data_IF_840412810656
#
_entry.id   IF_840412810656
#
_cell.length_a   1.000
_cell.length_b   1.000
_cell.length_c   1.000
_cell.angle_alpha   90.00
_cell.angle_beta   90.00
_cell.angle_gamma   90.00
#
_symmetry.space_group_name_H-M   'P 1'
#
loop_
_entity.id
_entity.type
_entity.pdbx_description
1 polymer ?
#
# COMPACT_ATOMS: atom_id res chain seq x y z
N UNK A 1 9.94 -17.13 -24.69
CA UNK A 1 9.11 -15.85 -24.20
C UNK A 1 8.45 -16.17 -23.09
N UNK A 2 8.51 -16.38 -21.84
CA UNK A 2 7.77 -16.67 -20.69
C UNK A 2 6.29 -15.75 -20.43
N UNK A 3 5.34 -16.45 -20.91
CA UNK A 3 3.99 -15.46 -20.60
C UNK A 3 3.59 -15.29 -19.08
N UNK A 4 4.40 -16.27 -18.54
CA UNK A 4 4.37 -16.01 -16.82
C UNK A 4 5.24 -14.17 -16.40
N UNK A 5 6.11 -13.91 -16.98
CA UNK A 5 6.65 -12.27 -17.03
C UNK A 5 5.92 -11.49 -17.14
N UNK A 6 5.24 -11.22 -18.53
CA UNK A 6 3.98 -10.95 -18.36
C UNK A 6 3.43 -10.55 -17.47
N UNK A 7 2.65 -11.39 -17.76
CA UNK A 7 1.47 -11.51 -16.63
C UNK A 7 1.57 -11.11 -15.34
N UNK A 8 3.27 -11.41 -14.82
CA UNK A 8 3.67 -10.73 -13.93
C UNK A 8 3.50 -9.50 -13.46
N UNK A 9 4.21 -8.83 -14.74
CA UNK A 9 4.27 -7.43 -14.88
C UNK A 9 2.94 -6.75 -14.70
N UNK A 10 2.10 -7.35 -15.26
CA UNK A 10 0.83 -6.67 -15.59
C UNK A 10 -0.04 -6.59 -14.41
N UNK A 11 0.08 -7.54 -13.79
CA UNK A 11 -0.63 -7.93 -12.25
C UNK A 11 0.18 -6.76 -10.78
N UNK A 12 1.23 -6.24 -10.86
CA UNK A 12 1.74 -5.13 -10.04
C UNK A 12 1.26 -4.17 -10.89
N UNK A 13 1.02 -3.99 -12.02
CA UNK A 13 0.48 -2.40 -12.46
C UNK A 13 -0.98 -2.70 -12.03
N UNK A 14 -1.96 -3.81 -12.15
CA UNK A 14 -3.53 -3.93 -12.15
C UNK A 14 -3.38 -3.40 -10.50
N UNK A 15 -2.57 -4.14 -9.31
CA UNK A 15 -2.62 -4.01 -7.94
C UNK A 15 -2.91 -1.94 -7.35
N UNK A 16 -1.94 -1.18 -8.51
CA UNK A 16 -1.33 -0.01 -8.12
C UNK A 16 -2.60 0.93 -8.93
N UNK A 17 -3.19 0.13 -10.11
CA UNK A 17 -4.41 0.75 -10.50
C UNK A 17 -5.84 0.21 -10.26
N UNK A 18 -6.11 -0.60 -9.43
CA UNK A 18 -7.23 -1.31 -9.00
C UNK A 18 -7.75 -0.71 -7.59
N UNK A 19 -6.94 0.86 -6.65
CA UNK A 19 -6.75 0.93 -5.68
C UNK A 19 -7.66 2.29 -6.09
N UNK A 20 -7.89 2.41 -7.15
CA UNK A 20 -8.79 3.59 -7.53
C UNK A 20 -9.60 3.26 -9.01
N UNK A 21 -9.65 2.30 -9.67
CA UNK A 21 -10.97 2.60 -10.63
C UNK A 21 -11.16 0.65 -10.62
N UNK A 22 -12.68 0.50 -10.18
CA UNK A 22 -12.89 -0.45 -10.80
C UNK A 22 -13.96 0.30 -11.58
N UNK A 23 -13.89 0.08 -12.80
CA UNK A 23 -15.12 0.20 -14.00
C UNK A 23 -15.96 -0.96 -13.61
N UNK A 24 -17.36 -0.22 -13.00
CA UNK A 24 -18.51 -0.62 -13.04
C UNK A 24 -18.54 -2.67 -13.58
N UNK A 25 -18.18 -3.60 -12.42
CA UNK A 25 -19.60 -4.17 -12.57
C UNK A 25 -21.03 -3.34 -12.72
N UNK A 26 -21.97 -4.00 -13.27
CA UNK A 26 -23.02 -3.28 -13.36
C UNK A 26 -23.50 -3.90 -11.74
N UNK A 27 -24.52 -2.59 -11.57
CA UNK A 27 -24.89 -2.47 -9.59
C UNK A 27 -26.06 -3.53 -10.41
N UNK A 28 -25.91 -4.86 -8.88
CA UNK A 28 -27.10 -5.15 -9.17
C UNK A 28 -27.91 -4.41 -8.36
N UNK A 29 -29.08 -4.72 -9.15
CA UNK A 29 -30.27 -3.35 -8.49
C UNK A 29 -30.72 -3.61 -7.08
N UNK A 30 -29.73 -2.95 -6.28
CA UNK A 30 -30.08 -3.30 -4.77
C UNK A 30 -31.60 -2.95 -4.73
N UNK A 31 -32.58 -3.97 -4.12
CA UNK A 31 -34.06 -3.78 -4.03
C UNK A 31 -34.27 -2.52 -2.94
N UNK A 32 -34.92 -1.40 -3.19
CA UNK A 32 -35.39 -0.65 -2.51
C UNK A 32 -35.76 -0.95 -0.98
N UNK A 33 -34.45 -0.51 -0.50
CA UNK A 33 -35.38 -0.71 1.14
C UNK A 33 -36.68 -0.36 1.34
N UNK A 34 -37.47 -0.96 1.61
CA UNK A 34 -38.78 -0.49 2.29
C UNK A 34 -38.90 -0.99 3.14
N UNK A 35 -39.09 0.72 3.93
CA UNK A 35 -39.14 0.92 4.80
C UNK A 35 -39.81 -0.15 6.06
N UNK A 36 -39.56 -1.34 6.42
CA UNK A 36 -40.03 -1.38 7.51
C UNK A 36 -40.69 -0.97 8.80
N UNK A 37 -41.32 0.13 9.09
CA UNK A 37 -41.57 0.49 10.51
C UNK A 37 -41.85 -0.09 11.57
N UNK A 38 -42.11 -1.51 11.30
CA UNK A 38 -42.59 -2.18 12.20
C UNK A 38 -40.87 -2.77 12.88
N UNK A 39 -39.99 -3.14 12.31
CA UNK A 39 -38.86 -3.07 12.59
C UNK A 39 -38.03 -1.83 13.46
N UNK A 40 -38.19 -0.71 12.81
CA UNK A 40 -37.89 0.23 13.81
C UNK A 40 -38.52 0.09 15.19
N UNK A 41 -39.88 0.39 15.73
CA UNK A 41 -40.71 0.11 16.17
C UNK A 41 -40.22 -0.57 17.35
N UNK A 42 -40.38 -2.48 17.15
CA UNK A 42 -39.30 -3.19 18.11
C UNK A 42 -37.78 -3.05 18.28
N UNK A 43 -36.95 -1.97 17.40
CA UNK A 43 -36.21 -1.80 18.20
C UNK A 43 -35.86 -0.63 19.19
N UNK A 44 -36.77 0.10 19.16
CA UNK A 44 -37.05 0.95 20.30
C UNK A 44 -37.37 0.69 21.10
N UNK A 45 -38.52 0.10 21.63
CA UNK A 45 -38.32 -0.61 22.29
C UNK A 45 -37.60 -1.50 23.11
N UNK A 46 -36.96 -2.20 22.54
CA UNK A 46 -35.80 -3.39 22.69
C UNK A 46 -34.60 -2.06 23.43
N UNK A 47 -34.77 -1.11 22.86
CA UNK A 47 -33.79 0.01 23.38
C UNK A 47 -34.32 0.53 24.57
N UNK A 48 -35.31 0.66 24.60
CA UNK A 48 -35.82 1.30 25.87
C UNK A 48 -36.20 1.00 27.03
N UNK A 49 -36.34 -0.67 26.91
CA UNK A 49 -36.21 -1.88 28.28
C UNK A 49 -35.27 -2.38 28.39
N UNK A 50 -33.72 -2.09 27.38
CA UNK A 50 -32.47 -2.55 27.84
C UNK A 50 -32.09 -1.43 28.83
N UNK A 51 -32.45 0.17 28.85
CA UNK A 51 -31.80 1.11 29.44
C UNK A 51 -32.68 1.07 31.10
N UNK A 52 -33.53 1.33 30.61
CA UNK A 52 -34.39 0.91 31.92
C UNK A 52 -34.21 -0.46 33.09
N UNK A 53 -34.17 -1.20 32.50
CA UNK A 53 -32.86 -2.54 33.62
C UNK A 53 -31.81 -2.24 33.84
N UNK A 54 -31.13 -1.04 33.36
CA UNK A 54 -29.57 -0.58 33.19
C UNK A 54 -29.98 0.77 34.57
N UNK A 55 -30.63 1.12 34.27
CA UNK A 55 -31.06 2.26 35.56
C UNK A 55 -31.50 1.64 36.63
N UNK A 56 -31.86 0.36 36.75
CA UNK A 56 -32.75 -0.41 38.17
C UNK A 56 -31.52 -0.63 39.27
N UNK A 57 -29.76 -0.98 38.18
CA UNK A 57 -28.98 -1.79 38.98
C UNK A 57 -27.62 -0.87 38.76
N UNK A 58 -27.83 0.58 39.77
CA UNK A 58 -27.22 1.17 39.96
C UNK A 58 -26.58 0.56 41.63
N UNK A 59 -25.24 -0.20 41.88
CA UNK A 59 -24.86 -0.84 42.95
C UNK A 59 -24.49 0.24 43.59
N UNK A 60 -24.82 0.19 44.46
CA UNK A 60 -24.00 1.35 46.21
C UNK A 60 -22.69 1.33 45.95
N UNK A 61 -21.75 2.50 45.68
CA UNK A 61 -21.01 2.47 46.06
C UNK A 61 -19.99 1.81 47.39
N UNK A 62 -19.35 0.84 46.71
CA UNK A 62 -18.21 0.13 47.51
C UNK A 62 -17.00 0.57 47.38
N UNK A 63 -16.74 1.31 48.85
CA UNK A 63 -15.11 1.56 48.39
C UNK A 63 -14.06 0.79 48.20
N UNK A 64 -13.27 0.85 46.97
CA UNK A 64 -12.84 0.06 46.41
C UNK A 64 -11.45 -0.06 47.50
N UNK A 65 -10.80 -1.35 47.88
CA UNK A 65 -9.50 -1.41 47.98
C UNK A 65 -8.62 -0.84 47.34
N UNK A 66 -7.55 -0.44 47.95
CA UNK A 66 -5.98 0.25 47.24
C UNK A 66 -5.33 -0.82 46.35
N UNK A 67 -5.61 -0.15 45.00
CA UNK A 67 -5.03 -1.33 44.12
C UNK A 67 -3.63 -1.21 44.74
N UNK A 68 -2.99 -2.43 44.85
CA UNK A 68 -1.70 -2.51 44.87
C UNK A 68 -1.54 -2.71 43.51
N UNK A 69 -0.28 -1.78 42.93
CA UNK A 69 -0.12 -2.00 41.76
C UNK A 69 0.86 -3.04 41.14
N UNK A 70 0.56 -4.00 40.53
CA UNK A 70 0.86 -5.52 40.03
C UNK A 70 1.73 -4.71 38.69
N UNK A 71 3.04 -5.16 38.70
CA UNK A 71 3.83 -5.08 37.80
C UNK A 71 3.43 -5.00 36.73
N UNK A 72 2.86 -3.82 35.74
CA UNK A 72 2.89 -4.16 34.77
C UNK A 72 4.22 -5.06 33.43
N UNK A 73 3.16 -6.03 33.03
CA UNK A 73 3.79 -7.14 32.49
C UNK A 73 4.17 -6.11 30.75
N UNK A 74 5.37 -5.37 30.25
CA UNK A 74 5.69 -4.91 29.64
C UNK A 74 5.06 -5.94 28.44
N UNK A 75 4.43 -6.31 27.34
CA UNK A 75 4.76 -7.09 26.55
C UNK A 75 5.59 -7.06 26.00
N UNK A 76 6.52 -8.40 25.94
CA UNK A 76 7.54 -8.68 24.81
C UNK A 76 6.99 -8.12 23.33
N UNK A 77 7.73 -7.76 22.52
CA UNK A 77 7.11 -7.45 21.91
C UNK A 77 7.24 -8.99 21.40
N UNK A 78 6.26 -9.55 20.44
CA UNK A 78 6.56 -10.71 19.43
C UNK A 78 7.71 -10.47 18.45
N UNK A 79 7.92 -11.73 18.26
CA UNK A 79 8.97 -11.89 17.36
C UNK A 79 8.69 -11.80 16.01
N UNK A 80 9.06 -10.60 14.92
CA UNK A 80 8.49 -10.21 13.80
C UNK A 80 9.12 -11.60 12.76
N UNK A 81 8.02 -12.24 12.50
CA UNK A 81 8.23 -13.44 11.65
C UNK A 81 8.33 -13.24 10.41
N UNK A 82 8.07 -12.02 9.88
CA UNK A 82 8.11 -11.70 8.21
C UNK A 82 9.31 -11.76 7.57
N UNK A 83 10.44 -11.57 8.12
CA UNK A 83 11.54 -11.77 7.59
C UNK A 83 12.09 -10.66 7.25
N UNK A 84 11.45 -9.20 7.82
CA UNK A 84 11.79 -8.04 7.09
C UNK A 84 11.74 -6.49 8.64
N UNK A 85 12.00 -5.83 8.87
CA UNK A 85 11.78 -4.89 10.06
C UNK A 85 11.56 -3.61 8.90
N UNK A 86 10.91 -2.60 10.16
CA UNK A 86 10.85 -0.88 9.92
C UNK A 86 11.71 -0.34 11.50
N UNK A 87 12.43 0.68 10.79
CA UNK A 87 12.83 1.32 11.99
C UNK A 87 12.58 2.53 11.37
N UNK A 88 11.68 3.38 12.82
CA UNK A 88 11.67 4.54 12.74
C UNK A 88 13.38 5.80 12.72
N UNK A 89 13.94 6.50 11.63
CA UNK A 89 14.98 7.34 11.77
C UNK A 89 14.72 8.81 12.33
N UNK A 90 15.87 9.22 13.02
CA UNK A 90 15.64 10.59 13.72
C UNK A 90 14.92 11.76 12.81
N UNK A 91 15.37 11.41 11.93
CA UNK A 91 14.98 12.41 10.85
C UNK A 91 13.46 12.27 10.42
N UNK A 92 12.94 11.86 10.40
CA UNK A 92 11.80 11.09 10.23
C UNK A 92 11.36 10.13 9.03
N UNK A 93 12.49 9.65 8.47
CA UNK A 93 12.56 8.81 7.64
C UNK A 93 12.38 7.36 7.95
N UNK A 94 12.11 6.46 7.54
CA UNK A 94 12.06 4.85 7.89
C UNK A 94 13.13 4.02 7.04
N UNK A 95 13.70 3.47 8.13
CA UNK A 95 14.37 2.77 7.39
C UNK A 95 13.68 1.25 7.40
N UNK A 96 13.79 0.49 6.34
CA UNK A 96 12.69 -0.84 5.82
C UNK A 96 14.23 -2.19 5.47
N UNK A 97 14.48 -2.85 6.02
CA UNK A 97 15.11 -4.08 6.16
C UNK A 97 14.60 -5.34 5.41
N UNK A 98 14.81 -5.98 4.39
CA UNK A 98 14.46 -7.15 4.06
C UNK A 98 15.28 -8.25 4.00
N UNK A 99 15.16 -9.18 5.07
CA UNK A 99 16.48 -10.13 5.30
C UNK A 99 15.99 -11.20 4.48
N UNK A 100 14.99 -11.53 3.59
CA UNK A 100 14.46 -12.62 2.49
C UNK A 100 15.33 -12.13 1.15
N UNK A 101 14.74 -11.27 0.97
CA UNK A 101 14.90 -10.56 -0.55
C UNK A 101 16.61 -9.71 -0.21
N UNK A 102 16.93 -9.90 0.55
CA UNK A 102 18.21 -9.25 1.12
C UNK A 102 18.45 -7.79 0.34
N UNK A 103 17.72 -6.74 1.20
CA UNK A 103 18.10 -5.28 0.52
C UNK A 103 17.18 -4.36 2.14
N UNK A 104 17.81 -3.13 1.77
CA UNK A 104 17.96 -2.01 2.75
C UNK A 104 17.10 -1.17 1.91
N UNK A 105 16.54 -0.18 2.37
CA UNK A 105 15.86 0.98 1.69
C UNK A 105 15.10 2.47 2.70
N UNK A 106 16.13 3.43 2.46
CA UNK A 106 15.18 4.54 3.03
C UNK A 106 13.84 5.18 2.80
N UNK A 107 12.64 4.91 3.37
CA UNK A 107 11.31 5.52 2.76
C UNK A 107 12.03 7.04 3.44
N UNK A 108 11.22 8.33 2.45
CA UNK A 108 11.44 9.54 3.07
C UNK A 108 10.38 10.08 3.96
N UNK A 109 10.37 10.53 4.91
CA UNK A 109 9.70 11.31 6.06
C UNK A 109 8.75 12.00 5.21
N UNK A 110 7.60 11.46 6.36
CA UNK A 110 6.18 12.28 5.06
C UNK A 110 5.27 11.29 4.72
N UNK A 111 5.94 10.05 5.05
CA UNK A 111 5.44 8.46 4.06
C UNK A 111 5.14 7.31 5.04
N UNK A 112 4.35 6.92 5.07
CA UNK A 112 4.07 5.74 6.31
C UNK A 112 4.05 4.59 5.11
N UNK A 113 5.42 3.99 6.05
CA UNK A 113 5.61 2.82 5.43
C UNK A 113 4.85 1.37 6.11
N UNK A 114 4.73 0.87 5.61
CA UNK A 114 3.43 -0.73 6.20
C UNK A 114 4.14 -1.92 5.53
N UNK A 115 3.42 -2.94 6.39
CA UNK A 115 4.01 -4.03 5.96
C UNK A 115 2.48 -5.00 5.82
N UNK A 116 1.98 -5.86 4.86
CA UNK A 116 0.87 -6.43 5.24
C UNK A 116 0.90 -7.52 6.31
N UNK A 117 -0.33 -7.72 7.12
CA UNK A 117 -0.76 -8.12 8.68
C UNK A 117 0.71 -7.97 9.38
N UNK A 118 1.17 -6.88 9.20
CA UNK A 118 1.85 -6.48 10.48
C UNK A 118 1.66 -5.59 11.63
N UNK A 119 2.20 -4.71 12.69
CA UNK A 119 0.92 -3.85 13.86
C UNK A 119 1.51 -3.01 13.11
N UNK A 120 2.29 -2.40 12.17
CA UNK A 120 1.98 -0.66 11.39
C UNK A 120 1.05 -0.99 10.21
N UNK A 121 0.49 -2.06 10.13
CA UNK A 121 -0.33 -2.36 9.16
C UNK A 121 -2.23 -1.46 9.64
N UNK A 122 -2.14 -2.47 10.96
CA UNK A 122 -3.25 -2.08 12.01
C UNK A 122 -3.15 -1.09 12.47
N UNK A 123 -1.94 -0.57 13.01
CA UNK A 123 -1.97 1.19 13.38
C UNK A 123 -2.16 2.33 12.30
N UNK A 124 -1.88 1.86 11.40
CA UNK A 124 -2.50 2.81 10.24
C UNK A 124 -3.69 3.92 10.12
N UNK A 125 -4.33 2.18 10.61
CA UNK A 125 -5.85 2.40 10.29
C UNK A 125 -6.41 3.60 11.48
N UNK A 126 -5.65 3.82 12.54
CA UNK A 126 -5.78 4.58 13.34
C UNK A 126 -5.47 5.75 13.56
N UNK A 127 -4.73 6.52 12.34
CA UNK A 127 -3.88 7.56 12.06
C UNK A 127 -5.08 8.88 12.12
N UNK A 128 -5.00 9.60 11.60
CA UNK A 128 -6.46 10.67 11.13
C UNK A 128 -6.37 10.94 9.93
N UNK A 129 -5.05 10.97 9.08
CA UNK A 129 -4.95 11.08 7.85
C UNK A 129 -5.72 9.77 7.07
N UNK A 130 -5.98 9.05 7.94
CA UNK A 130 -6.90 7.42 7.11
C UNK A 130 -8.54 7.94 7.24
N UNK A 131 -9.05 8.86 8.20
CA UNK A 131 -10.19 9.12 8.24
C UNK A 131 -10.86 9.78 6.77
N UNK A 132 -9.97 9.93 5.67
CA UNK A 132 -10.11 10.00 4.39
C UNK A 132 -10.63 9.26 3.35
N UNK A 133 -11.34 8.70 2.78
CA UNK A 133 -11.86 7.76 2.02
C UNK A 133 -11.14 7.26 1.29
N UNK A 134 -10.49 8.09 0.61
CA UNK A 134 -9.10 7.81 -0.62
C UNK A 134 -7.90 6.75 0.42
N UNK A 135 -7.40 7.30 1.60
CA UNK A 135 -6.57 6.54 2.02
C UNK A 135 -6.93 5.55 2.13
N UNK A 136 -7.97 5.14 2.63
CA UNK A 136 -9.02 3.85 3.52
C UNK A 136 -8.97 2.79 1.97
N UNK A 137 -9.12 3.72 0.90
CA UNK A 137 -9.20 2.78 0.06
C UNK A 137 -7.56 2.11 -0.48
N UNK A 138 -6.88 3.18 -0.55
CA UNK A 138 -5.37 2.68 -0.73
C UNK A 138 -4.47 1.41 0.23
N UNK A 139 -5.30 1.83 1.40
CA UNK A 139 -4.81 0.62 2.71
C UNK A 139 -5.52 -0.44 2.18
N UNK A 140 -6.75 -0.56 1.84
CA UNK A 140 -7.74 -1.80 1.59
C UNK A 140 -7.54 -2.40 0.31
N UNK A 141 -6.79 -1.91 -0.85
CA UNK A 141 -6.51 -2.55 -1.74
C UNK A 141 -5.40 -3.34 -1.70
N UNK A 142 -4.18 -3.32 -0.68
CA UNK A 142 -3.17 -4.28 -0.05
C UNK A 142 -3.60 -5.37 0.81
N UNK A 143 -4.56 -5.11 1.02
CA UNK A 143 -5.15 -6.31 2.42
C UNK A 143 -5.36 -7.95 1.33
N UNK A 144 -5.65 -8.14 0.68
CA UNK A 144 -5.61 -10.26 -0.14
C UNK A 144 -4.00 -9.92 -0.45
N UNK A 145 -2.99 -8.86 -0.53
CA UNK A 145 -2.11 -9.65 -1.62
C UNK A 145 -0.93 -10.38 -0.64
N UNK A 146 -0.53 -11.23 -1.42
CA UNK A 146 0.81 -11.83 -1.04
C UNK A 146 2.04 -11.34 0.08
N UNK A 147 1.61 -11.66 1.33
CA UNK A 147 2.96 -10.79 1.94
C UNK A 147 4.37 -11.02 2.10
N UNK A 148 4.39 -12.03 1.03
CA UNK A 148 5.83 -12.61 0.63
C UNK A 148 5.87 -12.47 -0.55
N UNK A 149 5.13 -11.26 -1.71
CA UNK A 149 5.39 -10.85 -2.42
C UNK A 149 5.27 -9.28 -2.44
N UNK A 150 4.35 -8.70 -1.61
CA UNK A 150 4.23 -7.20 -1.79
C UNK A 150 5.22 -6.97 -0.27
N UNK A 151 6.18 -6.73 -0.27
CA UNK A 151 7.10 -6.38 1.04
C UNK A 151 7.38 -5.22 1.68
N UNK A 152 6.66 -4.54 1.35
CA UNK A 152 6.50 -3.04 2.15
C UNK A 152 5.26 -2.43 0.79
N UNK A 153 4.76 -1.31 1.28
CA UNK A 153 3.79 -0.63 0.94
C UNK A 153 3.88 0.74 1.67
N UNK A 154 4.48 1.60 0.70
CA UNK A 154 4.62 3.60 1.22
C UNK A 154 3.01 3.94 0.29
N UNK A 155 2.95 4.85 1.55
CA UNK A 155 1.75 5.69 1.52
C UNK A 155 2.27 6.80 1.52
N UNK A 156 1.78 8.21 0.58
CA UNK A 156 2.58 9.44 1.01
C UNK A 156 1.15 10.42 1.79
N UNK A 157 1.18 10.71 2.83
CA UNK A 157 0.64 11.24 4.18
C UNK A 157 0.10 12.34 3.74
N UNK A 158 0.59 13.65 2.37
CA UNK A 158 0.20 14.90 2.49
C UNK A 158 -1.17 14.96 2.21
N UNK A 159 -1.98 15.69 2.68
CA UNK A 159 -3.62 15.93 2.56
C UNK A 159 -3.59 17.02 1.41
N UNK A 160 -2.54 17.37 0.63
CA UNK A 160 -3.11 18.19 -0.35
C UNK A 160 -2.58 17.30 -1.58
N UNK A 161 -2.16 16.00 -1.47
CA UNK A 161 -1.94 15.36 -2.64
C UNK A 161 -3.00 14.64 -2.55
N UNK A 162 -3.96 14.54 -1.49
CA UNK A 162 -5.43 13.63 -1.56
C UNK A 162 -6.32 13.81 -2.62
N UNK A 163 -6.21 15.32 -2.93
CA UNK A 163 -7.08 15.68 -3.92
C UNK A 163 -8.16 15.30 -4.71
N UNK A 164 -7.68 14.24 -5.72
CA UNK A 164 -8.35 13.82 -6.30
C UNK A 164 -8.97 12.86 -6.79
N UNK A 165 -8.84 12.62 -4.97
CA UNK A 165 -9.47 10.77 -4.56
C UNK A 165 -8.11 9.58 -5.05
N UNK A 166 -7.48 9.63 -6.09
CA UNK A 166 -6.18 9.02 -5.76
C UNK A 166 -4.67 9.19 -4.33
N UNK A 167 -4.63 8.23 -3.97
CA UNK A 167 -3.37 8.69 -3.55
C UNK A 167 -1.96 8.30 -4.07
N UNK A 168 -1.33 8.83 -4.07
CA UNK A 168 0.01 8.49 -3.84
C UNK A 168 0.69 7.28 -3.49
N UNK A 169 1.52 6.05 -4.13
CA UNK A 169 2.11 5.46 -3.22
C UNK A 169 3.16 4.45 -3.75
N UNK A 170 4.00 3.71 -3.33
CA UNK A 170 4.84 3.04 -3.75
C UNK A 170 4.71 1.44 -3.26
N UNK A 171 4.73 0.61 -3.94
CA UNK A 171 4.59 -0.38 -3.57
C UNK A 171 6.19 -1.31 -4.31
N UNK A 172 6.65 -2.02 -3.30
CA UNK A 172 7.94 -2.91 -3.29
C UNK A 172 7.62 -4.62 -3.69
N UNK A 173 7.70 -5.21 -4.45
CA UNK A 173 7.09 -6.59 -4.42
C UNK A 173 8.39 -7.32 -5.03
N UNK A 174 8.46 -8.26 -4.74
CA UNK A 174 9.53 -9.35 -4.74
C UNK A 174 9.38 -10.52 -5.04
N UNK A 175 9.82 -11.03 -6.26
CA UNK A 175 9.20 -12.49 -6.77
C UNK A 175 10.52 -13.27 -7.13
N UNK A 176 10.61 -14.19 -5.70
CA UNK A 176 11.64 -15.22 -6.00
C UNK A 176 11.42 -16.16 -6.61
N UNK A 177 12.52 -16.26 -7.37
CA UNK A 177 12.95 -17.34 -8.60
C UNK A 177 12.68 -16.48 -10.11
N UNK A 178 12.17 -14.84 -9.85
CA UNK A 178 12.10 -14.14 -11.06
C UNK A 178 13.88 -13.61 -10.97
N UNK A 179 13.97 -14.45 -12.08
CA UNK A 179 15.73 -13.52 -12.57
C UNK A 179 15.67 -12.59 -13.93
N UNK A 180 15.39 -11.86 -13.66
CA UNK A 180 15.40 -10.85 -14.37
C UNK A 180 17.14 -10.21 -14.97
N UNK A 181 17.18 -10.54 -16.21
CA UNK A 181 18.72 -10.18 -16.26
C UNK A 181 18.80 -8.72 -16.28
N UNK A 182 19.91 -7.83 -15.60
CA UNK A 182 19.89 -6.67 -16.03
C UNK A 182 21.42 -6.10 -16.44
N UNK A 183 21.81 -7.42 -17.18
CA UNK A 183 23.18 -7.49 -17.80
C UNK A 183 22.99 -6.68 -19.42
N UNK A 184 21.72 -6.80 -19.51
CA UNK A 184 21.57 -6.31 -21.14
C UNK A 184 19.93 -5.59 -20.92
N UNK A 185 19.30 -5.21 -21.70
CA UNK A 185 18.26 -4.72 -21.78
C UNK A 185 17.06 -5.66 -22.44
N UNK A 186 17.26 -6.88 -23.08
CA UNK A 186 16.74 -8.10 -23.29
C UNK A 186 15.27 -7.76 -22.68
N UNK A 187 15.57 -8.63 -21.37
CA UNK A 187 14.29 -8.64 -20.71
C UNK A 187 13.25 -7.75 -20.02
N UNK A 188 14.23 -6.46 -19.87
CA UNK A 188 12.99 -4.86 -19.79
C UNK A 188 12.45 -4.84 -20.75
N UNK A 189 13.32 -4.94 -22.20
CA UNK A 189 12.09 -4.79 -23.08
C UNK A 189 11.45 -5.41 -23.43
N UNK A 190 11.48 -6.74 -23.42
CA UNK A 190 10.35 -7.89 -23.13
C UNK A 190 9.42 -7.45 -22.04
N UNK A 191 9.57 -7.29 -21.11
CA UNK A 191 8.43 -7.01 -20.21
C UNK A 191 7.76 -5.56 -20.31
N UNK A 192 8.72 -4.66 -20.66
CA UNK A 192 7.98 -3.19 -21.31
C UNK A 192 7.01 -3.48 -22.57
N UNK A 193 7.75 -4.26 -23.56
CA UNK A 193 6.18 -4.51 -24.43
C UNK A 193 4.92 -5.15 -24.06
N UNK A 194 5.04 -5.81 -23.23
CA UNK A 194 3.92 -6.46 -22.65
C UNK A 194 3.08 -5.56 -22.06
N UNK A 195 3.45 -4.58 -21.04
CA UNK A 195 2.83 -3.72 -20.58
C UNK A 195 1.49 -3.14 -21.45
N UNK A 196 1.52 -2.66 -22.28
CA UNK A 196 0.19 -2.27 -23.37
C UNK A 196 -0.97 -3.01 -23.56
N UNK A 197 -0.54 -4.15 -23.75
CA UNK A 197 -1.11 -5.44 -23.67
C UNK A 197 -2.00 -5.73 -22.41
N UNK A 198 -1.35 -5.46 -21.78
CA UNK A 198 -2.46 -6.08 -20.05
C UNK A 198 -3.16 -4.81 -19.62
N UNK A 199 -2.47 -3.67 -20.11
CA UNK A 199 -3.49 -2.68 -19.34
C UNK A 199 -4.20 -1.62 -20.44
N UNK A 200 -4.91 -1.81 -21.10
CA UNK A 200 -5.85 -0.94 -22.07
C UNK A 200 -5.71 0.31 -21.34
N UNK A 201 -4.98 1.08 -22.65
CA UNK A 201 -4.87 2.91 -22.53
C UNK A 201 -3.58 3.10 -21.54
N UNK A 202 -2.72 2.07 -21.82
CA UNK A 202 -1.23 2.78 -20.62
C UNK A 202 -0.55 2.81 -21.40
N UNK A 203 0.13 4.34 -21.65
CA UNK A 203 1.08 4.64 -22.86
C UNK A 203 2.63 4.59 -22.36
N UNK A 204 3.73 3.91 -23.04
CA UNK A 204 4.67 3.57 -22.25
C UNK A 204 5.71 4.79 -22.60
N UNK A 205 6.22 5.61 -21.42
CA UNK A 205 7.56 6.69 -22.03
C UNK A 205 8.17 6.30 -22.17
N UNK A 206 9.50 6.10 -21.19
CA UNK A 206 10.69 5.12 -21.16
C UNK A 206 10.56 3.75 -20.81
N UNK A 207 12.14 3.73 -21.45
CA UNK A 207 12.30 2.16 -20.87
C UNK A 207 13.85 2.24 -21.17
N UNK A 208 14.57 1.93 -19.82
CA UNK A 208 16.16 2.20 -19.55
C UNK A 208 16.72 1.26 -18.80
N UNK A 209 17.88 0.79 -19.12
CA UNK A 209 18.90 0.27 -18.08
C UNK A 209 19.69 1.22 -17.98
N UNK A 210 20.28 1.26 -16.49
CA UNK A 210 20.93 1.91 -15.85
C UNK A 210 21.67 1.88 -14.05
N UNK A 211 22.10 3.16 -13.20
CA UNK A 211 22.77 2.73 -12.37
C UNK A 211 22.02 3.87 -11.58
N UNK A 212 22.25 3.36 -10.31
CA UNK A 212 22.26 4.06 -9.64
C UNK A 212 23.60 5.15 -8.94
N UNK A 213 23.89 5.89 -8.17
CA UNK A 213 25.02 6.24 -8.03
C UNK A 213 26.15 5.98 -7.27
N UNK A 214 25.56 4.83 -6.33
CA UNK A 214 26.51 3.66 -6.21
C UNK A 214 26.92 2.33 -6.49
N UNK A 215 26.39 2.72 -8.38
CA UNK A 215 26.72 1.53 -9.55
C UNK A 215 26.05 0.51 -9.68
N UNK A 216 24.89 0.37 -8.35
CA UNK A 216 23.15 -0.63 -8.96
C UNK A 216 23.18 -0.66 -9.84
N UNK A 217 23.36 -2.09 -10.67
CA UNK A 217 22.22 -1.61 -12.28
C UNK A 217 20.41 -1.87 -11.96
N UNK A 218 20.03 -1.25 -12.92
CA UNK A 218 18.34 -0.97 -12.39
C UNK A 218 18.01 -0.97 -13.63
N UNK A 219 16.52 -1.70 -13.64
CA UNK A 219 16.30 -1.34 -15.12
C UNK A 219 14.80 -0.24 -14.75
N UNK A 220 14.52 0.82 -15.71
CA UNK A 220 13.68 1.81 -15.28
C UNK A 220 12.26 1.83 -16.46
N UNK A 221 11.26 1.59 -16.03
CA UNK A 221 9.84 1.95 -17.17
C UNK A 221 8.94 3.13 -16.24
N UNK A 222 8.51 4.39 -17.15
CA UNK A 222 7.72 5.32 -16.48
C UNK A 222 6.36 5.25 -17.79
N UNK A 223 5.15 4.99 -17.66
CA UNK A 223 4.42 5.35 -17.98
C UNK A 223 3.18 6.22 -17.43
N UNK A 224 2.28 6.27 -18.32
CA UNK A 224 1.38 6.55 -17.68
C UNK A 224 -0.24 6.50 -18.25
N UNK A 225 -1.49 6.21 -17.44
CA UNK A 225 -2.95 5.70 -17.73
C UNK A 225 -3.60 6.71 -17.56
N UNK A 226 -4.46 7.04 -18.53
CA UNK A 226 -5.95 8.09 -17.88
C UNK A 226 -6.59 7.12 -17.29
N UNK A 227 -7.20 7.32 -16.04
CA UNK A 227 -8.36 6.63 -15.28
C UNK A 227 -9.16 8.04 -14.79
N UNK A 228 -10.94 6.95 -14.31
CA UNK A 228 -11.51 7.53 -13.92
C UNK A 228 -11.62 7.00 -12.52
N UNK A 229 -11.41 7.78 -11.32
CA UNK A 229 -11.49 7.49 -9.82
C UNK A 229 -13.38 7.02 -9.46
N UNK A 230 -13.12 6.63 -8.40
CA UNK A 230 -14.64 6.39 -7.97
C UNK A 230 -15.31 6.97 -7.84
N UNK A 231 -14.87 8.48 -7.56
CA UNK A 231 -15.43 9.63 -6.95
C UNK A 231 -15.41 10.90 -8.65
N UNK A 232 -15.60 9.81 -9.93
CA UNK A 232 -15.96 10.19 -11.15
C UNK A 232 -14.81 11.38 -11.50
N UNK A 233 -14.06 11.58 -10.70
CA UNK A 233 -12.75 12.19 -11.37
C UNK A 233 -11.94 11.76 -12.30
N UNK A 234 -11.37 12.29 -13.36
CA UNK A 234 -10.37 11.96 -15.05
C UNK A 234 -9.13 12.45 -14.37
N UNK A 235 -8.57 11.72 -14.36
CA UNK A 235 -6.69 12.00 -13.80
C UNK A 235 -5.80 11.09 -14.88
N UNK A 236 -4.81 11.33 -14.91
CA UNK A 236 -3.63 10.51 -15.45
C UNK A 236 -2.87 10.28 -14.18
N UNK A 237 -2.64 8.83 -14.53
CA UNK A 237 -1.89 7.89 -13.51
C UNK A 237 -0.61 8.29 -13.85
N UNK A 238 0.71 8.81 -13.28
CA UNK A 238 1.83 8.42 -13.75
C UNK A 238 2.53 7.32 -12.89
N UNK A 239 3.63 6.47 -13.59
CA UNK A 239 3.87 5.42 -12.64
C UNK A 239 5.89 5.45 -13.06
N UNK A 240 6.65 5.07 -12.46
CA UNK A 240 7.59 5.29 -12.89
C UNK A 240 8.12 3.57 -11.41
N UNK A 241 8.52 2.22 -12.33
CA UNK A 241 8.71 1.08 -12.35
C UNK A 241 10.43 0.99 -12.15
N UNK A 242 10.98 0.75 -10.77
CA UNK A 242 12.35 0.08 -10.72
C UNK A 242 12.68 -1.08 -10.49
N UNK A 243 12.98 -1.83 -11.87
CA UNK A 243 13.56 -3.18 -11.54
C UNK A 243 15.04 -3.34 -11.03
N UNK A 244 15.68 -4.32 -9.75
CA UNK A 244 16.56 -4.94 -9.25
C UNK A 244 16.77 -5.83 -9.14
N UNK A 245 17.87 -6.36 -9.74
CA UNK A 245 18.36 -8.15 -9.03
C UNK A 245 18.32 -7.89 -7.27
N UNK A 246 17.93 -8.99 -6.89
CA UNK A 246 18.18 -8.92 -5.70
C UNK A 246 18.30 -10.56 -4.97
N UNK A 247 18.05 -11.06 -3.71
CA UNK A 247 18.85 -12.23 -3.08
C UNK A 247 17.64 -13.27 -3.81
N UNK A 248 17.91 -13.97 -4.73
CA UNK A 248 17.28 -15.29 -5.28
C UNK A 248 15.85 -15.00 -6.23
N UNK A 249 15.99 -13.75 -6.88
CA UNK A 249 14.96 -12.85 -7.69
C UNK A 249 14.70 -11.60 -8.08
N UNK A 250 13.64 -10.81 -8.54
CA UNK A 250 13.89 -9.58 -9.09
C UNK A 250 13.16 -8.35 -7.93
N UNK A 251 13.07 -7.34 -7.20
CA UNK A 251 12.58 -6.63 -6.89
C UNK A 251 11.98 -5.63 -7.79
N UNK A 252 10.69 -5.58 -7.64
CA UNK A 252 10.23 -4.59 -8.65
C UNK A 252 9.66 -3.39 -7.66
N UNK A 253 10.02 -2.03 -7.74
CA UNK A 253 9.69 -1.03 -7.06
C UNK A 253 8.57 0.26 -7.77
N UNK A 254 7.21 0.51 -7.69
CA UNK A 254 6.64 1.13 -8.25
C UNK A 254 5.81 2.11 -7.51
N UNK A 255 6.72 3.07 -8.24
CA UNK A 255 5.81 4.34 -7.79
C UNK A 255 4.16 4.76 -8.71
N UNK A 256 3.44 5.03 -8.19
CA UNK A 256 1.67 5.91 -8.61
C UNK A 256 1.71 6.42 -7.88
N UNK A 257 1.57 7.88 -9.11
CA UNK A 257 1.29 9.25 -8.83
C UNK A 257 0.59 9.99 -9.53
N UNK A 258 -0.25 10.96 -9.34
CA UNK A 258 -0.57 11.73 -10.69
C UNK A 258 0.56 12.62 -11.63
N UNK A 259 0.08 13.05 -13.04
CA UNK A 259 0.84 13.16 -13.75
C UNK A 259 0.90 14.58 -13.00
N UNK A 260 0.03 14.96 -12.05
CA UNK A 260 0.59 16.52 -11.57
C UNK A 260 1.08 16.78 -10.99
N UNK A 261 1.36 15.80 -9.76
CA UNK A 261 2.31 15.65 -8.71
C UNK A 261 4.23 15.00 -8.56
N UNK A 262 3.71 14.46 -10.32
CA UNK A 262 4.87 13.89 -10.85
C UNK A 262 6.09 14.72 -10.22
N UNK A 263 6.02 15.88 -10.62
CA UNK A 263 7.60 16.74 -10.30
C UNK A 263 7.56 16.75 -9.24
N UNK A 264 6.79 17.09 -8.51
CA UNK A 264 6.96 16.93 -6.69
C UNK A 264 7.60 16.06 -6.22
N UNK A 265 6.79 14.93 -6.23
CA UNK A 265 7.35 13.37 -6.20
C UNK A 265 8.27 12.77 -6.54
N UNK A 266 9.01 12.75 -7.46
CA UNK A 266 9.53 12.05 -8.32
C UNK A 266 11.43 12.34 -7.61
N UNK A 267 11.35 13.55 -6.92
CA UNK A 267 12.95 13.65 -6.60
C UNK A 267 12.84 13.00 -5.38
N UNK A 268 11.95 13.08 -4.52
CA UNK A 268 12.05 12.02 -3.25
C UNK A 268 11.82 10.58 -2.74
N UNK A 269 11.05 10.16 -4.56
CA UNK A 269 11.42 8.45 -4.65
C UNK A 269 13.03 8.24 -5.32
N UNK A 270 13.24 9.29 -5.70
CA UNK A 270 14.54 8.61 -6.95
C UNK A 270 15.66 8.83 -6.09
N UNK A 271 15.43 9.76 -4.96
CA UNK A 271 16.60 9.66 -3.81
C UNK A 271 16.23 8.18 -2.87
N UNK A 272 14.93 7.86 -2.92
CA UNK A 272 14.86 6.46 -2.16
C UNK A 272 15.42 5.79 -2.76
N UNK A 273 15.05 5.57 -4.27
CA UNK A 273 15.62 4.50 -5.02
C UNK A 273 17.78 4.48 -4.54
N UNK A 274 18.10 5.51 -4.79
CA UNK A 274 19.76 5.82 -5.08
C UNK A 274 19.79 5.33 -3.33
N UNK A 275 19.15 5.01 -2.02
CA UNK A 275 19.20 4.82 -0.83
C UNK A 275 19.33 3.19 -1.19
N UNK A 276 18.95 2.74 -1.61
CA UNK A 276 19.02 0.89 -2.14
C UNK A 276 20.35 0.51 -1.53
N UNK A 277 20.58 -0.51 -0.86
CA UNK A 277 21.66 -1.41 -0.24
C UNK A 277 21.14 -2.68 -0.60
N UNK A 278 21.67 -3.70 -1.70
CA UNK A 278 21.59 -4.90 -1.72
C UNK A 278 23.11 -5.75 -1.14
N UNK A 279 22.45 -6.76 -0.52
CA UNK A 279 23.23 -7.63 0.37
C UNK A 279 23.06 -9.23 -0.69
N UNK A 280 24.15 -9.66 -0.40
CA UNK A 280 24.48 -11.14 -1.30
C UNK A 280 23.64 -11.98 -0.58
#
# INVERSE_FOLDING_TARGET
>A
MNTRRALLAAMILLTAILACAVPGLPAASQPTPTVDTRLDTMVAETVSAALAQTQQAIPTPTIPPTATLEPTITPTPEADTSGSSLTEMENGSTLFSDFNAGYEVNVPAGWLAVRINQQEYLDAWLLAEFSNPAMQRSLSSIENLNPNELRLYAVDLQADHARTGFITNINFIWYEQDDMSLDDDTDLLAVSAALPNALPGLELLTTELTATANGLPIGVNTSKTPVTTLDNVSIVIFQKQVFIKARAGTLTITLSTTEELKDTILPAFDAMIESIKVSD
#
